data_IF_668169829665
#
_entry.id   IF_668169829665
#
_cell.length_a   1.000
_cell.length_b   1.000
_cell.length_c   1.000
_cell.angle_alpha   90.00
_cell.angle_beta   90.00
_cell.angle_gamma   90.00
#
_symmetry.space_group_name_H-M   'P 1'
#
loop_
_entity.id
_entity.type
_entity.pdbx_description
1 polymer ?
#
# COMPACT_ATOMS: atom_id res chain seq x y z
N UNK A 1 36.77 16.58 -28.91
CA UNK A 1 35.78 16.86 -29.00
C UNK A 1 34.37 15.87 -29.83
N UNK A 2 34.19 14.97 -28.86
CA UNK A 2 33.28 14.27 -28.87
C UNK A 2 33.21 12.84 -27.83
N UNK A 3 32.09 12.94 -26.93
CA UNK A 3 31.11 12.72 -26.24
C UNK A 3 30.14 13.46 -25.78
N UNK A 4 28.94 13.15 -26.64
CA UNK A 4 27.62 13.41 -26.32
C UNK A 4 26.91 12.18 -27.54
N UNK A 5 26.89 10.61 -25.97
CA UNK A 5 26.39 9.71 -26.00
C UNK A 5 25.29 9.78 -25.06
N UNK A 6 24.05 9.67 -25.16
CA UNK A 6 23.24 10.28 -23.96
C UNK A 6 23.45 8.78 -23.20
N UNK A 7 23.08 9.58 -21.59
CA UNK A 7 22.95 7.99 -20.42
C UNK A 7 22.31 7.36 -20.73
N UNK A 8 22.45 6.03 -21.42
CA UNK A 8 21.68 5.20 -21.75
C UNK A 8 21.16 3.88 -20.85
N UNK A 9 22.16 4.55 -19.23
CA UNK A 9 21.74 3.86 -17.87
C UNK A 9 20.78 4.09 -17.25
N UNK A 10 19.77 5.25 -17.74
CA UNK A 10 18.52 5.25 -17.17
C UNK A 10 17.91 4.35 -17.20
N UNK A 11 17.07 3.72 -15.84
CA UNK A 11 16.13 2.45 -16.14
C UNK A 11 14.85 3.42 -16.56
N UNK A 12 14.33 2.75 -17.48
CA UNK A 12 13.19 2.80 -17.79
C UNK A 12 11.73 3.39 -17.18
N UNK A 13 10.86 3.70 -17.02
CA UNK A 13 9.92 4.50 -15.95
C UNK A 13 8.54 3.77 -16.50
N UNK A 14 7.87 3.64 -15.66
CA UNK A 14 6.29 3.01 -16.58
C UNK A 14 5.55 3.78 -17.07
N UNK A 15 5.53 4.74 -17.37
CA UNK A 15 5.34 5.54 -18.43
C UNK A 15 6.28 4.78 -19.82
N UNK A 16 6.92 4.83 -19.28
CA UNK A 16 8.02 4.21 -20.87
C UNK A 16 7.72 2.91 -21.31
N UNK A 17 7.29 2.32 -19.95
CA UNK A 17 6.94 0.19 -20.84
C UNK A 17 5.36 0.69 -21.05
N UNK A 18 4.47 1.06 -21.12
CA UNK A 18 2.91 0.92 -21.15
C UNK A 18 3.57 0.74 -22.88
N UNK A 19 4.01 1.06 -23.74
CA UNK A 19 3.36 1.04 -25.06
C UNK A 19 4.28 -0.18 -25.86
N UNK A 20 5.75 -0.40 -24.96
CA UNK A 20 6.09 -1.80 -25.01
C UNK A 20 5.14 -2.83 -24.36
N UNK A 21 4.65 -2.55 -23.45
CA UNK A 21 3.77 -3.85 -23.17
C UNK A 21 2.67 -4.02 -23.96
N UNK A 22 2.09 -2.92 -24.08
CA UNK A 22 0.72 -2.53 -25.33
C UNK A 22 0.80 -3.57 -26.56
N UNK A 23 2.34 -2.59 -27.09
CA UNK A 23 1.98 -3.75 -28.54
C UNK A 23 2.71 -4.90 -28.73
N UNK A 24 3.25 -5.70 -27.44
CA UNK A 24 3.79 -6.74 -27.14
C UNK A 24 2.99 -7.57 -26.89
N UNK A 25 2.21 -7.48 -26.19
CA UNK A 25 1.05 -8.56 -25.47
C UNK A 25 -0.09 -9.32 -26.40
N UNK A 26 -0.07 -10.48 -25.52
CA UNK A 26 -0.69 -11.25 -26.74
C UNK A 26 -2.13 -11.25 -27.68
N UNK A 27 -2.98 -9.99 -27.07
CA UNK A 27 -4.13 -9.12 -27.77
C UNK A 27 -3.30 -8.18 -28.96
N UNK A 28 -2.19 -7.89 -29.33
CA UNK A 28 -1.64 -7.48 -30.08
C UNK A 28 -0.67 -7.49 -30.93
N UNK A 29 0.46 -7.29 -31.37
CA UNK A 29 1.89 -7.85 -32.11
C UNK A 29 2.37 -9.22 -31.44
N UNK A 30 1.90 -9.60 -30.43
CA UNK A 30 2.17 -10.98 -29.83
C UNK A 30 4.07 -11.13 -29.96
N UNK A 31 4.92 -10.73 -29.07
CA UNK A 31 5.99 -10.66 -28.99
C UNK A 31 6.32 -11.22 -27.82
N UNK A 32 6.05 -12.27 -27.34
CA UNK A 32 6.54 -12.78 -25.75
C UNK A 32 7.48 -12.80 -25.39
N UNK A 33 8.92 -12.63 -26.05
CA UNK A 33 10.23 -12.20 -25.70
C UNK A 33 10.58 -10.90 -25.19
N UNK A 34 9.74 -9.70 -25.81
CA UNK A 34 9.63 -8.76 -25.66
C UNK A 34 9.02 -7.97 -23.70
N UNK A 35 7.51 -8.62 -24.12
CA UNK A 35 6.80 -8.48 -23.52
C UNK A 35 7.54 -9.14 -21.80
N UNK A 36 7.90 -10.42 -21.67
CA UNK A 36 8.13 -10.89 -20.79
C UNK A 36 9.42 -10.35 -20.43
N UNK A 37 10.56 -9.43 -21.02
CA UNK A 37 11.07 -8.14 -20.90
C UNK A 37 10.75 -7.22 -20.33
N UNK A 38 9.30 -6.53 -20.79
CA UNK A 38 9.04 -5.57 -19.86
C UNK A 38 8.36 -5.53 -18.98
N UNK A 39 7.76 -7.25 -18.77
CA UNK A 39 7.56 -7.07 -17.53
C UNK A 39 8.24 -7.19 -16.57
N UNK A 40 9.18 -8.58 -16.39
CA UNK A 40 10.57 -8.33 -15.43
C UNK A 40 11.19 -7.29 -15.40
N UNK A 41 11.24 -5.94 -16.17
CA UNK A 41 11.44 -4.31 -15.83
C UNK A 41 10.89 -4.10 -15.32
N UNK A 42 9.24 -4.02 -14.73
CA UNK A 42 8.36 -3.44 -14.15
C UNK A 42 8.71 -3.89 -12.39
N UNK A 43 9.00 -5.16 -12.72
CA UNK A 43 9.14 -5.76 -11.30
C UNK A 43 10.26 -5.57 -10.55
N UNK A 44 11.50 -5.07 -11.55
CA UNK A 44 12.78 -4.67 -11.12
C UNK A 44 12.49 -3.19 -10.52
N UNK A 45 12.01 -2.50 -11.27
CA UNK A 45 11.67 -0.91 -10.48
C UNK A 45 10.90 -0.93 -9.50
N UNK A 46 9.91 -1.56 -9.02
CA UNK A 46 8.91 -1.90 -7.73
C UNK A 46 9.42 -3.23 -7.62
N UNK A 47 10.28 -3.34 -6.62
CA UNK A 47 10.67 -4.85 -6.19
C UNK A 47 9.91 -5.18 -4.41
N UNK A 48 9.49 -6.27 -4.87
CA UNK A 48 8.40 -6.94 -4.18
C UNK A 48 8.67 -7.34 -2.74
N UNK A 49 8.44 -6.61 -1.83
CA UNK A 49 9.02 -7.09 -0.59
C UNK A 49 8.02 -5.87 0.81
N UNK A 50 7.95 -6.63 1.85
CA UNK A 50 7.69 -5.85 3.19
C UNK A 50 8.31 -4.72 3.57
N UNK A 51 9.99 -5.30 3.59
CA UNK A 51 10.89 -4.13 3.95
C UNK A 51 11.04 -3.01 2.59
N UNK A 52 10.40 -3.09 1.50
CA UNK A 52 10.57 -2.22 0.50
C UNK A 52 9.33 -0.96 0.80
N UNK A 53 8.14 -1.21 1.57
CA UNK A 53 7.14 -0.42 2.03
C UNK A 53 7.61 0.26 2.94
N UNK A 54 8.70 0.05 4.15
CA UNK A 54 9.08 0.59 5.17
C UNK A 54 10.65 1.52 4.79
N UNK A 55 11.06 1.62 3.50
CA UNK A 55 11.82 2.09 3.60
C UNK A 55 11.75 3.03 2.89
N UNK A 56 12.02 4.02 3.22
CA UNK A 56 11.52 5.90 2.48
C UNK A 56 12.57 5.94 1.54
N UNK A 57 13.51 4.66 1.15
CA UNK A 57 14.68 5.21 0.08
C UNK A 57 14.24 4.43 -0.77
N UNK A 58 13.20 3.94 -1.60
CA UNK A 58 13.67 3.34 -2.79
C UNK A 58 13.19 4.65 -3.67
N UNK A 59 13.90 5.58 -4.52
CA UNK A 59 13.53 6.24 -5.46
C UNK A 59 12.66 6.23 -6.48
N UNK A 60 11.57 5.84 -6.13
CA UNK A 60 10.06 5.37 -7.15
C UNK A 60 9.50 6.91 -6.61
N UNK A 61 9.67 7.77 -8.15
CA UNK A 61 8.72 8.60 -8.28
C UNK A 61 7.58 8.13 -7.91
N UNK A 62 7.03 9.00 -6.72
CA UNK A 62 4.64 8.95 -6.48
C UNK A 62 4.90 9.06 -7.63
N UNK A 63 4.84 10.14 -9.00
CA UNK A 63 4.04 9.93 -10.28
C UNK A 63 3.84 8.61 -10.92
N UNK A 64 5.15 7.65 -10.82
CA UNK A 64 4.83 6.78 -11.51
C UNK A 64 3.88 5.75 -10.97
N UNK A 65 4.05 5.67 -9.54
CA UNK A 65 2.95 4.38 -8.87
C UNK A 65 1.53 4.32 -9.62
N UNK A 66 0.76 5.37 -9.44
CA UNK A 66 -0.27 5.36 -10.50
C UNK A 66 -0.45 4.39 -12.08
N UNK A 67 0.54 5.07 -13.08
CA UNK A 67 0.74 3.83 -14.05
C UNK A 67 1.17 2.68 -14.10
N UNK A 68 1.95 2.55 -13.27
CA UNK A 68 2.69 1.01 -12.90
C UNK A 68 1.92 0.44 -12.27
N UNK A 69 1.06 1.06 -11.52
CA UNK A 69 -0.27 -0.15 -11.02
C UNK A 69 -1.24 -0.22 -12.00
N UNK A 70 -1.31 0.79 -12.78
CA UNK A 70 -2.92 0.56 -13.65
C UNK A 70 -2.03 -0.60 -14.84
N UNK A 71 -0.52 -0.35 -15.00
CA UNK A 71 -0.05 -1.45 -15.96
C UNK A 71 -0.21 -2.92 -15.43
N UNK A 72 0.25 -3.05 -13.96
CA UNK A 72 0.11 -4.10 -13.08
C UNK A 72 -1.51 -4.26 -13.20
N UNK A 73 -2.14 -4.07 -13.54
CA UNK A 73 -3.55 -4.48 -13.18
C UNK A 73 -4.26 -4.87 -14.75
N UNK A 74 -3.65 -4.37 -15.73
CA UNK A 74 -3.81 -4.82 -16.96
C UNK A 74 -3.10 -6.18 -17.76
N UNK A 75 -1.96 -5.75 -17.19
CA UNK A 75 -1.12 -7.00 -18.33
C UNK A 75 -0.49 -8.15 -17.20
N UNK A 76 0.22 -9.09 -17.19
CA UNK A 76 0.91 -10.23 -16.93
C UNK A 76 1.58 -10.06 -15.62
N UNK A 77 1.85 -9.32 -14.78
CA UNK A 77 2.98 -8.67 -13.67
C UNK A 77 3.02 -9.56 -12.97
N UNK A 78 4.18 -10.09 -12.46
CA UNK A 78 4.41 -10.54 -10.82
C UNK A 78 3.53 -9.99 -9.46
N UNK A 79 2.82 -11.30 -9.44
CA UNK A 79 1.31 -10.91 -8.17
C UNK A 79 2.03 -10.13 -6.96
N UNK A 80 3.12 -10.68 -6.39
CA UNK A 80 4.04 -9.69 -5.27
C UNK A 80 3.71 -7.79 -5.79
N UNK A 81 4.53 -7.73 -6.89
CA UNK A 81 5.01 -6.39 -7.78
C UNK A 81 3.52 -5.90 -7.50
N UNK A 82 2.34 -6.52 -7.80
CA UNK A 82 0.67 -5.72 -8.08
C UNK A 82 0.79 -5.61 -6.67
N UNK A 83 0.50 -6.49 -5.60
CA UNK A 83 0.30 -6.50 -4.16
C UNK A 83 0.89 -5.02 -3.81
N UNK A 84 2.63 -5.01 -3.52
CA UNK A 84 3.22 -3.54 -3.23
C UNK A 84 2.39 -2.12 -4.32
N UNK A 85 2.36 -2.20 -5.45
CA UNK A 85 1.93 -1.44 -5.97
C UNK A 85 0.57 -1.03 -5.59
N UNK A 86 -0.38 -2.13 -5.57
CA UNK A 86 -1.81 -1.89 -4.49
C UNK A 86 -1.63 -0.94 -3.76
N UNK A 87 -0.86 -1.58 -2.35
CA UNK A 87 -0.54 -1.73 -1.12
C UNK A 87 -0.44 0.06 -1.15
N UNK A 88 1.13 0.70 -1.75
CA UNK A 88 1.51 2.09 -2.02
C UNK A 88 0.69 3.06 -2.75
N UNK A 89 0.09 2.83 -3.75
CA UNK A 89 -0.80 3.62 -4.22
C UNK A 89 -2.48 3.85 -3.07
N UNK A 90 -3.08 2.39 -2.78
CA UNK A 90 -4.10 2.60 -2.08
C UNK A 90 -4.00 3.29 -0.36
N UNK A 91 -2.78 3.30 0.04
CA UNK A 91 -2.64 3.72 1.15
C UNK A 91 -1.95 5.21 1.11
N UNK A 92 -1.91 5.79 -0.02
CA UNK A 92 -1.31 7.09 -0.24
C UNK A 92 -2.26 8.08 -0.11
N UNK A 93 -2.12 9.51 0.47
CA UNK A 93 -2.68 10.41 1.41
C UNK A 93 -3.37 11.25 0.22
N UNK A 94 -3.89 10.77 -0.83
CA UNK A 94 -4.03 11.28 -2.08
C UNK A 94 -5.43 10.40 -2.06
N UNK A 95 -5.79 9.15 -1.22
CA UNK A 95 -7.06 8.53 -1.24
C UNK A 95 -7.42 8.49 0.05
N UNK A 96 -8.50 9.87 0.19
CA UNK A 96 -9.43 9.93 0.83
C UNK A 96 -10.54 8.89 1.38
N UNK A 97 -10.64 7.75 2.19
CA UNK A 97 -11.77 7.10 1.98
C UNK A 97 -12.96 7.92 2.82
N UNK A 98 -12.84 9.23 3.68
CA UNK A 98 -13.41 9.97 4.47
C UNK A 98 -14.14 10.82 3.37
N UNK A 99 -13.55 11.54 2.16
CA UNK A 99 -13.66 12.39 1.12
C UNK A 99 -15.30 12.10 0.96
N UNK A 100 -16.02 12.64 1.37
CA UNK A 100 -17.71 13.02 1.67
C UNK A 100 -18.16 11.67 1.95
N UNK A 101 -17.78 10.55 1.81
CA UNK A 101 -18.59 9.18 2.16
C UNK A 101 -18.28 8.31 3.45
N UNK A 102 -18.95 8.67 4.56
CA UNK A 102 -19.06 7.74 5.61
C UNK A 102 -19.37 5.86 5.25
N UNK A 103 -18.98 5.08 5.36
CA UNK A 103 -18.90 3.82 5.29
C UNK A 103 -19.84 3.12 6.44
N UNK A 104 -20.45 3.87 7.07
CA UNK A 104 -21.35 3.10 7.85
C UNK A 104 -22.81 2.61 8.03
N UNK A 105 -22.74 3.52 6.19
CA UNK A 105 -24.26 3.24 5.62
C UNK A 105 -24.57 2.29 4.80
N UNK A 106 -25.30 1.56 5.21
CA UNK A 106 -25.85 0.22 4.04
C UNK A 106 -26.40 1.49 2.40
N UNK A 107 -25.31 1.90 1.31
CA UNK A 107 -25.87 2.91 0.73
C UNK A 107 -25.71 1.83 -0.51
N UNK A 108 -26.26 1.11 -1.58
CA UNK A 108 -26.66 0.88 -2.66
C UNK A 108 -25.85 1.30 -4.03
N UNK A 109 -25.70 2.87 -3.21
CA UNK A 109 -24.95 3.59 -4.95
C UNK A 109 -23.52 3.33 -5.32
N UNK A 110 -23.23 2.90 -6.57
CA UNK A 110 -21.82 2.50 -6.94
C UNK A 110 -21.13 3.85 -6.59
N UNK A 111 -19.67 3.86 -6.12
CA UNK A 111 -18.75 4.46 -5.54
C UNK A 111 -18.46 5.73 -7.05
N UNK A 112 -19.03 5.09 -8.03
CA UNK A 112 -18.20 5.26 -9.27
C UNK A 112 -18.55 6.52 -10.13
N UNK A 113 -19.03 7.79 -9.67
CA UNK A 113 -19.41 8.73 -10.37
C UNK A 113 -18.90 10.27 -9.78
N UNK A 114 -18.18 10.45 -8.82
CA UNK A 114 -17.63 11.63 -8.54
C UNK A 114 -16.66 12.04 -9.77
N UNK A 115 -16.29 12.84 -10.59
CA UNK A 115 -15.38 13.74 -11.53
C UNK A 115 -14.84 13.97 -11.05
N UNK A 116 -14.43 14.57 -9.45
CA UNK A 116 -13.45 14.67 -8.67
C UNK A 116 -12.56 14.40 -8.54
N UNK A 117 -12.83 12.79 -8.08
CA UNK A 117 -11.67 12.02 -7.72
C UNK A 117 -11.00 11.08 -9.17
N UNK A 118 -11.90 10.63 -9.96
CA UNK A 118 -11.18 10.25 -11.50
C UNK A 118 -10.17 11.70 -11.98
N UNK A 119 -10.86 13.06 -11.58
CA UNK A 119 -9.41 13.60 -11.88
C UNK A 119 -8.47 13.86 -11.32
N UNK A 120 -8.61 13.28 -9.92
CA UNK A 120 -7.66 13.50 -9.09
C UNK A 120 -6.38 12.32 -9.31
N UNK A 121 -6.95 10.69 -10.08
CA UNK A 121 -5.84 9.84 -10.26
C UNK A 121 -6.34 9.23 -11.52
N UNK A 122 -5.49 10.76 -12.60
CA UNK A 122 -6.10 10.19 -13.79
C UNK A 122 -5.42 8.98 -15.20
N UNK A 123 -4.67 8.73 -14.14
CA UNK A 123 -3.47 7.31 -14.72
C UNK A 123 -4.18 6.20 -14.24
N UNK A 124 -5.37 6.10 -13.09
CA UNK A 124 -6.16 4.85 -12.83
C UNK A 124 -7.25 4.67 -13.51
N UNK A 125 -7.56 3.34 -13.96
CA UNK A 125 -9.29 3.25 -14.69
C UNK A 125 -10.14 3.29 -13.00
N UNK A 126 -11.46 3.34 -13.48
CA UNK A 126 -12.41 3.49 -12.58
C UNK A 126 -12.39 2.22 -11.77
N UNK A 127 -12.24 0.71 -13.00
CA UNK A 127 -11.85 -0.41 -12.22
C UNK A 127 -10.60 -0.54 -10.58
N UNK A 128 -9.76 0.28 -11.55
CA UNK A 128 -8.48 -0.06 -10.25
C UNK A 128 -8.75 1.09 -9.18
N UNK A 129 -9.66 1.99 -9.55
CA UNK A 129 -9.68 3.16 -8.33
C UNK A 129 -10.59 2.18 -7.11
N UNK A 130 -11.69 1.51 -7.62
CA UNK A 130 -12.75 1.00 -7.03
C UNK A 130 -11.74 -0.13 -5.77
N UNK A 131 -11.23 -0.81 -6.80
CA UNK A 131 -10.27 -2.03 -6.14
C UNK A 131 -9.21 -1.32 -4.94
N UNK A 132 -8.57 -0.16 -5.46
CA UNK A 132 -7.88 0.73 -4.18
C UNK A 132 -8.99 0.81 -3.15
N UNK A 133 -9.78 1.45 -3.05
CA UNK A 133 -10.46 1.99 -2.26
C UNK A 133 -11.29 0.75 -1.30
N UNK A 134 -11.43 -0.43 -1.70
CA UNK A 134 -12.05 -1.47 -1.15
C UNK A 134 -10.97 -2.40 -0.42
N UNK A 135 -9.47 -2.01 -1.06
CA UNK A 135 -8.36 -2.69 -0.15
C UNK A 135 -8.29 -1.89 1.26
N UNK A 136 -8.06 -0.11 0.85
CA UNK A 136 -8.41 0.60 1.58
C UNK A 136 -9.04 0.39 3.07
N UNK A 137 -10.47 0.15 2.53
CA UNK A 137 -11.69 -0.25 3.45
C UNK A 137 -11.20 -1.74 4.79
N UNK A 138 -10.49 -2.47 3.76
CA UNK A 138 -10.03 -3.68 4.21
C UNK A 138 -9.22 -3.44 5.37
N UNK A 139 -8.07 -2.69 4.92
CA UNK A 139 -7.09 -1.79 5.88
C UNK A 139 -7.26 -1.73 7.02
N UNK A 140 -8.11 -0.80 6.81
CA UNK A 140 -8.62 0.48 7.78
C UNK A 140 -9.30 -0.14 8.58
N UNK A 141 -10.45 -1.21 8.48
CA UNK A 141 -11.09 -2.08 8.72
C UNK A 141 -10.38 -3.23 10.11
N UNK A 142 -9.43 -3.71 9.56
CA UNK A 142 -8.46 -4.75 10.16
C UNK A 142 -7.67 -4.27 10.92
N UNK A 143 -7.16 -2.97 10.92
CA UNK A 143 -6.07 -2.14 11.48
C UNK A 143 -6.47 -1.32 12.68
N UNK A 144 -7.54 -0.38 12.59
CA UNK A 144 -8.10 0.15 13.44
C UNK A 144 -8.28 -0.55 14.84
N UNK A 145 -9.01 -1.68 14.94
CA UNK A 145 -8.70 -2.10 16.69
C UNK A 145 -8.24 -2.50 16.94
N UNK A 146 -6.42 -2.63 16.27
CA UNK A 146 -4.90 -2.89 16.79
C UNK A 146 -4.72 -1.55 17.31
N UNK A 147 -5.32 -0.57 16.16
CA UNK A 147 -4.96 0.45 16.41
C UNK A 147 -5.11 1.39 18.17
N UNK A 148 -5.89 1.10 18.26
CA UNK A 148 -7.15 1.97 19.32
C UNK A 148 -6.99 1.12 20.52
N UNK A 149 -6.63 -0.26 20.77
CA UNK A 149 -6.69 -1.08 21.59
C UNK A 149 -5.04 -1.12 21.90
N UNK A 150 -4.84 -0.94 23.43
CA UNK A 150 -3.75 -0.55 24.08
C UNK A 150 -3.15 -1.93 24.21
N UNK A 151 -1.86 -2.41 23.96
CA UNK A 151 -1.60 -4.05 24.18
C UNK A 151 -1.00 -4.01 25.72
N UNK A 152 -1.39 -5.36 26.10
CA UNK A 152 -0.43 -5.49 27.01
C UNK A 152 0.90 -6.08 27.07
N UNK A 153 2.20 -5.77 28.35
CA UNK A 153 3.12 -5.78 28.25
C UNK A 153 3.39 -7.37 28.99
N UNK A 154 4.28 -7.56 29.40
CA UNK A 154 4.82 -8.91 29.89
C UNK A 154 4.82 -8.56 31.22
N UNK A 155 4.94 -6.81 31.48
CA UNK A 155 5.11 -6.35 33.32
C UNK A 155 3.87 -5.17 33.36
N UNK A 156 3.51 -5.60 34.50
CA UNK A 156 2.60 -4.63 34.88
C UNK A 156 2.88 -2.70 34.67
N UNK A 157 4.13 -2.89 35.52
CA UNK A 157 4.16 -1.60 35.42
C UNK A 157 4.48 -0.90 33.93
N UNK A 158 4.88 -1.89 33.07
CA UNK A 158 5.34 -1.64 31.76
C UNK A 158 4.11 -1.38 30.43
N UNK A 159 3.08 -2.35 31.38
CA UNK A 159 1.92 -1.61 30.49
C UNK A 159 1.32 -0.83 31.34
N UNK A 160 1.60 -0.11 32.50
CA UNK A 160 1.21 0.81 32.65
C UNK A 160 1.91 1.66 32.18
N UNK A 161 2.66 2.06 31.32
CA UNK A 161 4.29 3.31 30.90
C UNK A 161 2.91 3.11 29.66
N UNK A 162 2.83 1.92 28.95
CA UNK A 162 1.97 1.88 27.77
C UNK A 162 0.86 2.57 27.30
N UNK A 163 0.26 2.42 28.06
CA UNK A 163 -1.21 3.04 28.80
C UNK A 163 -1.04 4.29 28.40
N UNK A 164 -0.43 5.08 29.36
CA UNK A 164 -0.09 6.47 29.64
C UNK A 164 0.72 7.37 28.25
N UNK A 165 1.62 6.13 27.98
CA UNK A 165 1.93 6.82 26.49
C UNK A 165 0.99 6.19 25.41
N UNK A 166 0.49 5.70 24.75
CA UNK A 166 -0.66 5.47 24.02
C UNK A 166 -0.92 6.55 23.28
N UNK A 167 -1.74 7.22 23.84
CA UNK A 167 -2.67 8.38 23.22
C UNK A 167 -1.58 9.29 22.34
N UNK A 168 -0.75 9.75 23.12
CA UNK A 168 0.40 10.68 22.94
C UNK A 168 1.65 10.48 21.87
N UNK A 169 1.94 9.36 21.60
CA UNK A 169 2.96 8.53 21.11
C UNK A 169 2.13 7.50 19.71
N UNK A 170 1.29 6.97 19.85
CA UNK A 170 0.77 6.31 18.99
C UNK A 170 -0.38 6.80 18.26
N UNK A 171 -1.38 7.51 19.00
CA UNK A 171 -2.85 7.64 18.39
C UNK A 171 -2.76 9.12 17.83
N UNK A 172 -2.31 9.69 19.16
CA UNK A 172 -2.68 11.61 18.14
C UNK A 172 -1.38 11.71 17.21
N UNK A 173 -0.33 10.76 16.81
CA UNK A 173 0.25 10.92 15.14
C UNK A 173 -0.42 10.28 14.10
N UNK A 174 -0.98 8.97 14.84
CA UNK A 174 -1.78 8.23 13.69
C UNK A 174 -2.95 8.90 12.81
N UNK A 175 -3.91 9.48 14.02
CA UNK A 175 -4.56 10.57 13.16
C UNK A 175 -4.09 11.83 12.70
N UNK A 176 -3.10 12.18 12.78
CA UNK A 176 -2.50 13.15 12.30
C UNK A 176 -1.81 13.18 11.21
N UNK A 177 -1.26 12.04 11.15
CA UNK A 177 -0.32 11.73 9.48
C UNK A 177 -1.03 10.65 8.73
N UNK A 178 -2.55 10.22 8.78
CA UNK A 178 -3.27 9.85 8.10
C UNK A 178 -2.84 7.86 8.51
N UNK A 179 -2.26 7.58 9.29
CA UNK A 179 -1.91 6.13 9.95
C UNK A 179 -2.78 5.02 10.24
N UNK A 180 -4.13 5.40 10.38
CA UNK A 180 -5.03 4.38 10.52
C UNK A 180 -5.06 3.78 9.00
N UNK A 181 -5.04 4.59 7.99
CA UNK A 181 -4.75 4.44 6.43
C UNK A 181 -3.67 3.88 6.07
N UNK A 182 -2.39 3.71 6.83
CA UNK A 182 -0.80 3.24 6.23
C UNK A 182 -0.66 2.35 7.51
N UNK A 183 -1.06 1.11 7.95
CA UNK A 183 -0.93 0.13 8.98
C UNK A 183 0.60 -0.43 9.32
N UNK A 184 1.08 -0.75 8.24
CA UNK A 184 2.34 -1.25 7.82
C UNK A 184 3.28 -0.08 8.59
N UNK A 185 3.40 1.18 8.24
CA UNK A 185 3.72 1.79 8.27
C UNK A 185 3.76 2.71 9.70
N UNK A 186 2.59 2.50 10.26
CA UNK A 186 1.72 2.76 11.96
C UNK A 186 2.55 1.85 12.67
N UNK A 187 2.76 0.52 12.15
CA UNK A 187 3.22 -0.47 12.90
C UNK A 187 4.96 -0.32 13.26
N UNK A 188 5.52 0.18 12.07
CA UNK A 188 6.80 0.86 12.23
C UNK A 188 7.40 2.21 13.12
N UNK A 189 6.22 2.94 12.83
CA UNK A 189 6.08 4.00 13.88
C UNK A 189 6.19 3.56 15.57
N UNK A 190 5.02 2.87 15.51
CA UNK A 190 4.92 2.23 17.02
C UNK A 190 6.40 1.66 17.59
N UNK A 191 6.88 0.37 16.73
CA UNK A 191 7.86 -0.23 17.36
C UNK A 191 9.25 0.83 17.37
N UNK A 192 8.74 1.94 16.81
CA UNK A 192 10.36 3.23 17.10
C UNK A 192 9.94 3.65 18.42
N UNK A 193 8.62 3.92 18.48
CA UNK A 193 8.20 4.52 20.13
C UNK A 193 8.25 4.02 20.95
N UNK A 194 8.36 2.70 20.85
CA UNK A 194 8.75 2.11 22.07
C UNK A 194 9.97 2.10 22.61
N UNK A 195 10.61 2.15 21.82
CA UNK A 195 12.40 2.51 22.10
C UNK A 195 12.64 3.49 22.90
N UNK A 196 12.16 4.56 22.69
CA UNK A 196 12.00 6.06 23.49
C UNK A 196 10.93 5.67 24.81
N UNK A 197 10.21 4.42 24.76
CA UNK A 197 9.28 4.37 26.13
C UNK A 197 10.20 3.45 27.28
N UNK A 198 11.13 3.24 27.09
CA UNK A 198 12.46 3.44 28.09
C UNK A 198 13.02 4.21 28.87
N UNK A 199 13.01 5.27 28.37
CA UNK A 199 13.04 6.47 29.32
C UNK A 199 12.23 6.66 30.46
N UNK A 200 10.68 6.16 30.10
CA UNK A 200 9.43 6.54 31.31
C UNK A 200 9.51 4.82 31.78
N UNK A 201 10.43 4.13 31.87
CA UNK A 201 10.24 2.77 32.48
C UNK A 201 9.85 1.67 32.24
N UNK A 202 9.84 1.41 30.54
CA UNK A 202 9.59 0.09 29.97
C UNK A 202 11.18 -0.29 30.32
N UNK A 203 11.19 -1.61 30.46
CA UNK A 203 12.16 -2.38 30.37
C UNK A 203 12.55 -3.38 28.58
N UNK A 204 14.10 -3.76 28.59
CA UNK A 204 14.57 -3.92 27.34
C UNK A 204 13.71 -5.01 27.24
N UNK A 205 13.53 -6.14 28.03
CA UNK A 205 12.62 -7.26 27.35
C UNK A 205 11.40 -6.92 26.84
N UNK A 206 10.46 -6.41 27.24
CA UNK A 206 9.23 -5.51 26.86
C UNK A 206 9.60 -4.77 25.77
N UNK A 207 10.77 -4.07 25.28
CA UNK A 207 10.70 -3.37 23.95
C UNK A 207 11.22 -4.58 23.16
N UNK A 208 12.04 -5.63 23.26
CA UNK A 208 12.21 -6.65 22.48
C UNK A 208 10.94 -7.22 22.40
N UNK A 209 9.95 -7.88 23.20
CA UNK A 209 8.76 -8.71 22.81
C UNK A 209 8.05 -7.84 22.04
N UNK A 210 7.84 -6.60 22.20
CA UNK A 210 6.67 -5.61 21.69
C UNK A 210 7.23 -5.51 20.01
N UNK A 211 8.37 -5.08 19.55
CA UNK A 211 9.09 -5.15 18.69
C UNK A 211 8.76 -6.25 17.29
N UNK A 212 8.77 -7.58 17.87
CA UNK A 212 8.38 -9.03 17.61
C UNK A 212 6.96 -9.34 17.05
N UNK A 213 6.08 -8.40 18.12
CA UNK A 213 4.62 -8.94 18.87
C UNK A 213 4.21 -7.78 17.23
N UNK A 214 4.60 -6.83 16.65
CA UNK A 214 4.10 -5.63 15.95
C UNK A 214 4.97 -6.12 14.26
N UNK A 215 6.20 -6.49 14.24
CA UNK A 215 7.18 -7.09 13.00
C UNK A 215 5.52 -8.49 12.52
N UNK A 216 5.29 -8.97 13.67
CA UNK A 216 4.68 -10.43 13.56
C UNK A 216 2.82 -9.97 12.53
N UNK A 217 2.70 -8.86 13.50
CA UNK A 217 1.24 -8.07 12.78
C UNK A 217 1.61 -7.68 11.58
N UNK A 218 2.75 -6.85 10.97
CA UNK A 218 3.06 -6.51 9.46
C UNK A 218 2.99 -7.44 9.11
N UNK A 219 3.40 -8.73 9.04
CA UNK A 219 3.83 -9.60 8.19
C UNK A 219 2.16 -10.72 8.31
N UNK A 220 1.19 -10.43 9.03
CA UNK A 220 0.20 -11.18 8.98
C UNK A 220 -0.51 -10.01 8.27
N UNK A 221 -0.53 -8.71 8.32
CA UNK A 221 -1.19 -7.31 7.56
C UNK A 221 -1.07 -7.80 6.12
N UNK A 222 0.46 -8.11 5.67
CA UNK A 222 0.39 -8.26 4.36
C UNK A 222 0.40 -9.43 4.07
N UNK A 223 0.52 -10.59 4.67
CA UNK A 223 -0.38 -11.81 4.39
C UNK A 223 -1.75 -12.10 3.76
N UNK A 224 -2.60 -11.17 4.67
CA UNK A 224 -4.42 -11.03 4.09
C UNK A 224 -4.31 -10.15 3.18
N UNK A 225 -3.52 -8.83 2.83
CA UNK A 225 -3.35 -8.49 1.58
C UNK A 225 -4.08 -9.12 0.33
N UNK A 226 -3.50 -10.57 0.16
CA UNK A 226 -3.49 -11.00 -0.73
C UNK A 226 -5.54 -11.52 -0.91
N UNK A 227 -5.79 -11.88 0.18
CA UNK A 227 -7.40 -12.12 0.22
C UNK A 227 -7.47 -11.06 -0.20
N UNK A 228 -7.87 -10.03 0.41
CA UNK A 228 -8.66 -8.62 0.22
C UNK A 228 -8.14 -8.32 -1.38
N UNK A 229 -7.24 -8.16 -1.74
CA UNK A 229 -6.90 -7.99 -3.33
C UNK A 229 -7.86 -9.18 -3.84
N UNK A 230 -8.04 -10.07 -3.58
CA UNK A 230 -9.14 -11.29 -4.85
C UNK A 230 -9.76 -10.82 -4.77
N UNK A 231 -10.43 -10.34 -3.18
CA UNK A 231 -11.96 -10.50 -2.77
C UNK A 231 -12.20 -9.18 -3.63
N UNK A 232 -11.67 -7.84 -3.49
CA UNK A 232 -11.98 -6.49 -4.74
C UNK A 232 -11.91 -7.09 -5.72
N UNK A 233 -10.82 -7.67 -6.59
CA UNK A 233 -11.24 -7.97 -7.84
C UNK A 233 -12.17 -8.72 -8.44
N UNK A 234 -12.64 -9.92 -7.82
CA UNK A 234 -13.71 -11.10 -7.92
C UNK A 234 -14.83 -10.20 -8.04
N UNK A 235 -15.33 -8.68 -7.07
CA UNK A 235 -16.44 -8.16 -7.08
C UNK A 235 -16.85 -7.05 -8.10
N UNK A 236 -15.49 -6.64 -8.43
CA UNK A 236 -15.56 -5.81 -9.96
C UNK A 236 -15.84 -6.99 -10.91
N UNK A 237 -15.17 -7.72 -11.26
CA UNK A 237 -15.82 -8.81 -12.18
C UNK A 237 -17.02 -8.96 -12.83
N UNK A 238 -17.56 -9.52 -11.23
CA UNK A 238 -18.53 -10.05 -10.70
C UNK A 238 -19.78 -8.57 -11.04
N UNK A 239 -19.52 -7.56 -10.72
CA UNK A 239 -20.21 -6.21 -11.57
C UNK A 239 -19.85 -5.66 -12.92
N UNK A 240 -19.48 -5.77 -14.00
CA UNK A 240 -19.17 -5.97 -15.01
C UNK A 240 -19.64 -7.14 -15.53
N UNK A 241 -19.70 -8.28 -15.21
CA UNK A 241 -20.61 -9.10 -15.89
C UNK A 241 -22.02 -9.29 -15.94
N UNK A 242 -22.83 -8.22 -14.68
CA UNK A 242 -24.30 -7.80 -14.69
C UNK A 242 -24.68 -6.61 -15.74
N UNK A 243 -23.62 -6.06 -16.08
CA UNK A 243 -24.20 -4.97 -17.44
C UNK A 243 -24.56 -5.99 -18.70
#
# INVERSE_FOLDING_TARGET
>A
MCSKYGDFDRPLTATQLEPLLRVSSPDNLDVPAVYAKASAHLNEIFPSHLSSISSSSAHVDTHELEPALELAMRYKVDSETKKTLLYRVATSTEFDPTGAHDPSGPSPEPISSDPAVAAAHPALSARTLRICHRVLASLIADFTPTLFTVGGAQHMACTDVMAERWMDDVIGPALKDGGVGQPLEALKRIEKAAEGWREYGLCEECVGWLKEEWEGEREAIWKRLDGWIEEAEKAEDAAEASQ
#
